data_IF_719156451506
#
_entry.id   IF_719156451506
#
_cell.length_a   1.000
_cell.length_b   1.000
_cell.length_c   1.000
_cell.angle_alpha   90.00
_cell.angle_beta   90.00
_cell.angle_gamma   90.00
#
_symmetry.space_group_name_H-M   'P 1'
#
loop_
_entity.id
_entity.type
_entity.pdbx_description
1 polymer ?
#
# COMPACT_ATOMS: atom_id res chain seq x y z
N UNK A 1 -0.17 10.18 23.66
CA UNK A 1 -0.04 10.07 22.20
C UNK A 1 -0.22 11.72 21.93
N UNK A 2 0.54 11.50 20.15
CA UNK A 2 0.33 13.32 20.15
C UNK A 2 -0.70 13.18 18.82
N UNK A 3 -1.18 14.28 18.33
CA UNK A 3 -2.16 14.62 17.35
C UNK A 3 -2.62 13.76 16.60
N UNK A 4 -1.12 13.45 15.93
CA UNK A 4 -1.15 12.47 14.37
C UNK A 4 -1.65 11.40 14.58
N UNK A 5 -0.95 10.99 16.07
CA UNK A 5 -1.40 9.30 16.33
C UNK A 5 -3.04 9.38 17.01
N UNK A 6 -3.61 10.17 17.49
CA UNK A 6 -4.62 10.09 17.69
C UNK A 6 -5.71 10.09 16.19
N UNK A 7 -5.26 10.87 15.62
CA UNK A 7 -6.09 11.33 14.28
C UNK A 7 -5.87 9.63 13.54
N UNK A 8 -4.78 8.92 13.31
CA UNK A 8 -4.93 7.45 13.09
C UNK A 8 -5.87 6.34 13.48
N UNK A 9 -6.11 6.76 14.41
CA UNK A 9 -6.64 5.65 15.62
C UNK A 9 -8.63 6.28 15.29
N UNK A 10 -8.72 7.67 15.19
CA UNK A 10 -9.44 8.00 15.15
C UNK A 10 -9.99 7.31 13.24
N UNK A 11 -9.08 7.57 12.68
CA UNK A 11 -9.84 6.87 11.12
C UNK A 11 -9.35 5.21 10.91
N UNK A 12 -8.99 4.98 11.92
CA UNK A 12 -9.11 3.41 12.00
C UNK A 12 -10.71 3.13 12.22
N UNK A 13 -11.20 3.48 13.75
CA UNK A 13 -12.34 3.59 14.19
C UNK A 13 -13.14 3.86 12.86
N UNK A 14 -13.20 5.01 12.26
CA UNK A 14 -14.32 5.38 11.46
C UNK A 14 -14.52 4.36 9.85
N UNK A 15 -13.06 4.50 9.88
CA UNK A 15 -13.22 4.37 8.29
C UNK A 15 -12.21 2.64 7.98
N UNK A 16 -12.18 1.66 9.33
CA UNK A 16 -11.76 0.51 9.34
C UNK A 16 -9.95 0.51 8.90
N UNK A 17 -9.45 1.55 8.71
CA UNK A 17 -8.01 2.18 8.20
C UNK A 17 -7.44 3.31 7.99
N UNK A 18 -6.41 3.65 8.25
CA UNK A 18 -5.78 5.74 8.11
C UNK A 18 -5.17 5.63 6.89
N UNK A 19 -4.90 6.00 5.97
CA UNK A 19 -3.95 6.16 4.83
C UNK A 19 -3.21 7.26 4.84
N UNK A 20 -1.87 6.50 5.12
CA UNK A 20 -0.70 7.93 4.97
C UNK A 20 0.08 7.58 3.71
N UNK A 21 0.28 9.16 3.44
CA UNK A 21 0.85 9.38 1.74
C UNK A 21 2.40 10.05 2.07
N UNK A 22 3.00 9.69 1.72
CA UNK A 22 4.56 10.21 1.45
C UNK A 22 5.25 10.59 0.44
N UNK A 23 5.57 11.89 -0.01
CA UNK A 23 6.37 12.78 -1.05
C UNK A 23 7.47 13.55 -0.90
N UNK A 24 8.04 13.12 -1.40
CA UNK A 24 9.32 14.14 -1.45
C UNK A 24 8.87 15.88 -2.77
N UNK A 25 9.10 16.76 -1.90
CA UNK A 25 8.42 17.85 -2.48
C UNK A 25 10.10 18.24 -3.19
N UNK A 26 10.99 17.81 -3.74
CA UNK A 26 11.52 17.82 -4.22
C UNK A 26 11.75 17.11 -5.84
N UNK A 27 11.20 16.10 -5.33
CA UNK A 27 10.83 15.09 -6.53
C UNK A 27 11.97 13.96 -6.53
N UNK A 28 12.76 14.49 -5.50
CA UNK A 28 14.22 13.08 -5.61
C UNK A 28 13.93 12.08 -5.41
N UNK A 29 12.88 11.55 -4.75
CA UNK A 29 12.26 10.46 -4.33
C UNK A 29 11.32 9.31 -4.70
N UNK A 30 10.44 8.62 -4.61
CA UNK A 30 9.64 7.45 -5.00
C UNK A 30 8.38 7.95 -3.74
N UNK A 31 7.46 8.51 -4.27
CA UNK A 31 5.89 8.59 -3.84
C UNK A 31 5.71 7.40 -2.88
N UNK A 32 5.17 7.31 -2.14
CA UNK A 32 4.31 6.03 -1.85
C UNK A 32 3.30 6.28 -0.75
N UNK A 33 1.81 4.77 -0.70
CA UNK A 33 1.13 5.06 -0.02
C UNK A 33 0.40 4.17 0.82
N UNK A 34 0.17 4.00 2.15
CA UNK A 34 0.55 3.20 2.50
C UNK A 34 -0.88 3.30 3.56
N UNK A 35 -1.63 1.80 4.15
CA UNK A 35 -2.76 1.73 5.18
C UNK A 35 -1.58 1.28 6.34
N UNK A 36 -2.88 2.10 7.53
CA UNK A 36 -2.77 1.31 8.78
C UNK A 36 -3.90 0.76 9.36
N UNK A 37 -3.56 -0.20 9.76
CA UNK A 37 -5.16 -0.44 10.55
C UNK A 37 -6.03 -2.01 10.16
N UNK A 38 -5.18 -2.00 8.72
CA UNK A 38 -6.49 -3.01 8.06
C UNK A 38 -5.98 -4.42 8.66
N UNK A 39 -4.68 -4.78 8.98
CA UNK A 39 -4.83 -6.50 9.93
C UNK A 39 -5.68 -6.27 10.89
N UNK A 40 -5.60 -4.91 12.26
CA UNK A 40 -7.04 -5.13 13.07
C UNK A 40 -8.03 -5.28 12.83
N UNK A 41 -8.68 -4.81 12.28
CA UNK A 41 -10.07 -4.51 12.17
C UNK A 41 -10.62 -5.55 10.48
N UNK A 42 -9.76 -5.93 9.53
CA UNK A 42 -10.53 -6.84 8.51
C UNK A 42 -9.65 -8.27 9.28
N UNK A 43 -8.34 -8.15 9.58
CA UNK A 43 -7.72 -9.64 9.39
C UNK A 43 -7.04 -9.72 8.49
N UNK A 44 -6.66 -8.67 7.52
CA UNK A 44 -6.04 -9.02 6.57
C UNK A 44 -4.44 -8.22 6.18
N UNK A 45 -3.51 -8.54 5.52
CA UNK A 45 -2.39 -7.82 5.12
C UNK A 45 -2.25 -6.06 4.80
N UNK A 46 -1.55 -5.40 5.33
CA UNK A 46 -1.82 -3.81 5.29
C UNK A 46 -1.38 -3.66 3.73
N UNK A 47 -1.26 -2.65 3.45
CA UNK A 47 -0.63 -2.23 1.63
C UNK A 47 0.10 -1.09 1.44
N UNK A 48 1.20 -1.38 0.37
CA UNK A 48 1.62 -0.20 0.71
C UNK A 48 1.69 -0.17 -1.33
N UNK A 49 1.89 1.03 -1.88
CA UNK A 49 1.46 1.43 -3.35
C UNK A 49 2.78 2.40 -3.31
N UNK A 50 3.55 1.67 -4.40
CA UNK A 50 4.84 2.83 -4.66
C UNK A 50 4.68 3.44 -6.15
N UNK A 51 5.53 5.01 -6.33
CA UNK A 51 4.70 5.49 -7.48
C UNK A 51 4.03 6.03 -8.66
N UNK A 52 3.09 5.91 -7.33
CA UNK A 52 1.65 6.63 -7.78
C UNK A 52 1.65 7.62 -7.06
N UNK A 53 0.80 8.71 -7.96
CA UNK A 53 0.41 10.43 -7.04
C UNK A 53 -0.69 9.92 -5.70
N UNK A 54 -0.45 11.14 -5.26
CA UNK A 54 -1.25 10.80 -4.08
C UNK A 54 -2.53 10.43 -3.71
N UNK A 55 -2.84 11.26 -5.19
CA UNK A 55 -4.65 10.98 -5.08
C UNK A 55 -4.91 9.19 -5.53
N UNK A 56 -4.05 9.08 -6.31
CA UNK A 56 -4.64 7.32 -6.81
C UNK A 56 -4.02 6.60 -6.24
N UNK A 57 -3.38 6.95 -4.95
CA UNK A 57 -2.76 5.82 -4.21
C UNK A 57 -3.39 5.85 -2.99
N UNK A 58 -4.02 6.89 -2.36
CA UNK A 58 -5.44 6.64 -1.63
C UNK A 58 -6.69 6.00 -2.29
N UNK A 59 -7.02 6.23 -3.39
CA UNK A 59 -7.88 5.33 -4.33
C UNK A 59 -7.36 4.35 -4.18
N UNK A 60 -6.37 3.62 -4.45
CA UNK A 60 -6.11 2.10 -4.65
C UNK A 60 -5.99 1.56 -2.86
N UNK A 61 -5.62 2.18 -2.37
CA UNK A 61 -5.63 1.40 -0.86
C UNK A 61 -6.92 1.62 -0.12
N UNK A 62 -7.96 2.79 -0.25
CA UNK A 62 -9.29 2.34 0.01
C UNK A 62 -9.90 1.64 -0.66
N UNK A 63 -9.78 1.39 -2.09
CA UNK A 63 -10.53 0.00 -2.85
C UNK A 63 -10.06 -1.07 -2.32
N UNK A 64 -8.75 -1.42 -2.06
CA UNK A 64 -8.55 -2.52 -1.12
C UNK A 64 -9.13 -2.66 -0.01
N UNK A 65 -9.31 -1.97 0.99
CA UNK A 65 -10.03 -2.10 1.83
C UNK A 65 -11.45 -2.68 1.68
N UNK A 66 -11.82 -1.63 0.54
CA UNK A 66 -13.73 -2.27 0.66
C UNK A 66 -13.54 -3.19 -0.10
N UNK A 67 -12.70 -3.81 -1.00
CA UNK A 67 -12.41 -5.20 -1.63
C UNK A 67 -12.75 -5.98 -0.27
N UNK A 68 -11.61 -5.78 0.66
CA UNK A 68 -11.47 -6.79 1.59
C UNK A 68 -13.10 -6.85 2.54
N UNK A 69 -13.53 -5.75 2.43
CA UNK A 69 -15.06 -5.81 3.56
C UNK A 69 -16.07 -6.66 2.97
N UNK A 70 -16.16 -6.88 1.61
CA UNK A 70 -16.87 -7.63 0.85
C UNK A 70 -16.50 -9.38 0.95
N UNK A 71 -15.71 -9.21 1.16
CA UNK A 71 -15.37 -10.69 1.59
C UNK A 71 -14.20 -11.22 0.58
N UNK A 72 -13.61 -10.37 -0.46
CA UNK A 72 -12.26 -10.49 -1.72
C UNK A 72 -11.32 -11.08 -0.57
N UNK A 73 -10.42 -11.59 -0.93
CA UNK A 73 -9.05 -12.05 -0.73
C UNK A 73 -7.80 -11.63 -1.94
N UNK A 74 -6.58 -11.69 -1.57
CA UNK A 74 -5.62 -11.39 -2.10
C UNK A 74 -4.14 -11.64 -2.12
N UNK A 75 -3.46 -12.77 -2.86
CA UNK A 75 -2.45 -13.54 -2.91
C UNK A 75 -1.25 -13.12 -3.69
N UNK A 76 -0.27 -13.52 -3.11
CA UNK A 76 1.05 -13.15 -3.68
C UNK A 76 1.03 -13.35 -4.79
N UNK A 77 1.67 -12.97 -6.01
CA UNK A 77 2.06 -13.53 -7.42
C UNK A 77 0.50 -14.13 -7.93
N UNK A 78 -0.66 -13.60 -7.95
CA UNK A 78 -1.54 -13.63 -8.26
C UNK A 78 -1.90 -12.33 -9.13
N UNK A 79 -2.66 -12.26 -10.20
CA UNK A 79 -3.56 -10.99 -10.94
C UNK A 79 -4.65 -10.50 -10.78
N UNK A 80 -5.11 -9.08 -10.49
CA UNK A 80 -6.48 -8.91 -10.07
C UNK A 80 -6.53 -7.63 -11.08
N UNK A 81 -7.55 -7.19 -11.53
CA UNK A 81 -8.06 -6.47 -12.44
C UNK A 81 -8.79 -4.98 -11.59
N UNK A 82 -9.09 -3.77 -12.32
CA UNK A 82 -9.92 -2.48 -11.63
C UNK A 82 -9.84 -2.07 -10.44
N UNK A 83 -7.86 -2.27 -10.49
CA UNK A 83 -7.70 -1.26 -9.70
C UNK A 83 -6.65 -0.12 -10.07
N UNK A 84 -6.33 -0.33 -11.47
CA UNK A 84 -5.83 0.82 -12.23
C UNK A 84 -6.40 0.36 -14.01
N UNK A 85 -7.31 0.91 -14.23
CA UNK A 85 -7.46 1.12 -15.45
C UNK A 85 -7.01 0.85 -16.64
N UNK A 86 -7.39 -0.33 -17.09
CA UNK A 86 -6.68 -0.91 -18.18
C UNK A 86 -4.98 -1.53 -17.89
N UNK A 87 -4.68 -1.80 -16.51
CA UNK A 87 -3.81 -2.71 -16.46
C UNK A 87 -4.35 -3.82 -15.18
N UNK A 88 -3.72 -5.37 -14.88
CA UNK A 88 -3.71 -5.98 -14.22
C UNK A 88 -2.74 -5.49 -12.98
N UNK A 89 -2.79 -5.94 -11.76
CA UNK A 89 -1.79 -5.98 -10.58
C UNK A 89 -1.45 -7.00 -10.34
N UNK A 90 -0.44 -7.00 -9.68
CA UNK A 90 -0.32 -8.36 -8.55
C UNK A 90 0.11 -7.64 -6.86
N UNK A 91 0.93 -8.51 -6.25
CA UNK A 91 1.31 -8.14 -5.08
C UNK A 91 2.18 -8.79 -4.24
N UNK A 92 3.61 -8.67 -4.12
CA UNK A 92 4.58 -9.15 -3.42
C UNK A 92 4.90 -8.52 -2.04
N UNK A 93 5.23 -9.55 -0.86
CA UNK A 93 4.92 -9.57 0.06
C UNK A 93 6.10 -8.28 0.35
N UNK A 94 5.81 -7.68 1.27
CA UNK A 94 6.97 -6.65 1.47
C UNK A 94 7.83 -7.34 3.41
N UNK A 95 9.02 -7.25 2.79
CA UNK A 95 10.38 -8.04 3.80
C UNK A 95 10.26 -6.68 5.33
N UNK A 96 10.67 -7.12 5.96
CA UNK A 96 10.45 -6.78 7.12
C UNK A 96 11.21 -5.85 7.46
N UNK A 97 12.19 -5.50 6.99
CA UNK A 97 13.07 -4.15 6.44
C UNK A 97 12.18 -3.16 5.99
N UNK A 98 12.30 -3.59 4.87
CA UNK A 98 10.67 -2.20 4.13
C UNK A 98 9.75 -2.21 5.23
N UNK A 99 8.90 -2.94 6.10
CA UNK A 99 7.88 -2.66 6.57
C UNK A 99 8.65 -1.62 7.29
N UNK A 100 9.67 -1.88 8.31
CA UNK A 100 10.47 -0.43 9.24
C UNK A 100 11.14 0.59 8.70
N UNK A 101 11.65 0.34 7.05
CA UNK A 101 12.33 1.86 6.74
C UNK A 101 10.54 2.70 6.45
N UNK A 102 9.50 1.68 5.68
CA UNK A 102 8.47 3.07 5.01
C UNK A 102 7.44 2.93 5.51
N UNK A 103 6.83 2.07 6.23
CA UNK A 103 5.77 1.70 7.04
C UNK A 103 5.52 2.29 8.34
N UNK A 104 6.11 3.16 8.59
CA UNK A 104 5.98 3.46 10.31
C UNK A 104 4.86 3.90 10.93
N UNK A 105 4.13 4.22 10.99
CA UNK A 105 2.63 4.36 11.32
C UNK A 105 2.20 3.44 11.30
N UNK A 106 2.02 1.81 10.34
CA UNK A 106 1.66 0.42 10.93
C UNK A 106 2.57 -0.28 11.75
N UNK A 107 4.04 -0.24 11.83
CA UNK A 107 4.86 -0.66 12.64
C UNK A 107 4.44 0.06 14.09
N UNK A 108 4.16 1.21 13.75
CA UNK A 108 3.75 1.78 15.76
C UNK A 108 2.36 1.34 16.22
N UNK A 109 1.12 1.06 14.77
CA UNK A 109 0.20 0.93 15.73
C UNK A 109 0.29 -0.88 15.49
N UNK A 110 0.68 -1.57 14.88
CA UNK A 110 0.60 -3.12 14.60
C UNK A 110 1.63 -3.78 15.67
N UNK A 111 2.54 -3.37 15.36
CA UNK A 111 4.12 -4.03 16.19
C UNK A 111 4.74 -4.54 14.92
N UNK A 112 5.78 -5.31 14.77
CA UNK A 112 6.45 -5.81 14.05
C UNK A 112 6.10 -7.01 13.49
N UNK A 113 4.93 -7.69 14.17
CA UNK A 113 4.86 -9.02 13.42
C UNK A 113 3.03 -8.94 12.48
N UNK A 114 3.06 -7.78 11.94
CA UNK A 114 1.71 -7.88 11.11
C UNK A 114 2.56 -7.97 9.23
N UNK A 115 1.70 -8.71 8.33
CA UNK A 115 2.16 -8.73 6.94
C UNK A 115 1.83 -7.35 6.13
N UNK A 116 2.39 -7.18 4.98
CA UNK A 116 1.95 -5.96 4.32
C UNK A 116 2.34 -7.17 2.62
N UNK A 117 1.64 -6.14 1.69
CA UNK A 117 1.57 -6.51 0.36
C UNK A 117 1.81 -5.09 -0.10
N UNK A 118 2.73 -5.29 -0.94
CA UNK A 118 3.27 -4.45 -2.13
C UNK A 118 2.36 -4.30 -3.42
N UNK A 119 1.56 -3.38 -3.71
CA UNK A 119 1.01 -3.48 -5.28
C UNK A 119 1.67 -3.41 -6.51
N UNK A 120 1.61 -4.28 -7.31
CA UNK A 120 3.18 -4.49 -8.13
C UNK A 120 2.12 -4.11 -9.52
N UNK A 121 2.39 -3.03 -9.95
CA UNK A 121 1.86 -2.54 -11.79
C UNK A 121 2.75 -2.27 -12.60
N UNK A 122 2.41 -2.59 -13.93
CA UNK A 122 3.42 -2.48 -14.86
C UNK A 122 3.24 -0.59 -15.33
N UNK A 123 4.42 -0.27 -16.31
CA UNK A 123 4.38 0.74 -17.11
C UNK A 123 3.48 1.49 -18.08
N UNK A 124 3.52 2.45 -18.11
CA UNK A 124 2.16 2.97 -19.14
C UNK A 124 2.76 2.03 -20.30
N UNK A 125 3.60 1.71 -20.80
CA UNK A 125 3.70 0.53 -21.80
C UNK A 125 4.09 -1.02 -21.88
N UNK A 126 3.03 -1.17 -20.44
CA UNK A 126 3.25 -2.95 -19.83
C UNK A 126 4.74 -3.54 -19.37
N UNK A 127 5.25 -2.52 -19.18
CA UNK A 127 6.53 -3.26 -18.64
C UNK A 127 6.57 -3.32 -17.10
N UNK A 128 6.56 -4.58 -16.58
CA UNK A 128 6.85 -5.21 -15.63
C UNK A 128 7.99 -4.92 -14.20
N UNK A 129 7.87 -4.10 -12.90
CA UNK A 129 9.13 -4.23 -12.14
C UNK A 129 10.20 -5.24 -12.03
N UNK A 130 10.25 -6.92 -12.88
CA UNK A 130 10.82 -7.65 -12.86
C UNK A 130 11.38 -7.34 -14.06
N UNK A 131 11.05 -6.80 -15.20
CA UNK A 131 11.54 -7.04 -16.60
C UNK A 131 12.83 -6.11 -16.54
N UNK A 132 13.54 -6.19 -17.77
CA UNK A 132 15.16 -5.24 -17.96
C UNK A 132 14.51 -3.84 -18.00
N UNK A 133 13.24 -3.38 -18.86
CA UNK A 133 13.26 -2.17 -19.84
C UNK A 133 12.52 -1.71 -18.42
N UNK A 134 12.12 -2.42 -16.81
CA UNK A 134 11.60 -1.38 -15.66
C UNK A 134 12.34 -0.43 -15.49
N UNK A 135 12.08 0.49 -14.99
CA UNK A 135 12.50 1.86 -14.24
C UNK A 135 13.05 1.28 -12.76
N UNK A 136 13.85 1.88 -12.11
CA UNK A 136 14.45 1.50 -10.63
C UNK A 136 13.66 1.94 -9.57
N UNK A 137 12.48 2.81 -9.92
CA UNK A 137 11.65 2.85 -9.07
C UNK A 137 10.90 1.49 -8.90
N UNK A 138 10.20 0.98 -10.21
CA UNK A 138 9.24 -0.43 -9.58
C UNK A 138 9.86 -1.44 -9.04
N UNK A 139 11.06 -1.74 -8.74
CA UNK A 139 11.53 -2.63 -7.88
C UNK A 139 12.15 -1.96 -6.68
N UNK A 140 11.36 -1.43 -6.09
CA UNK A 140 11.76 -1.27 -4.81
C UNK A 140 10.86 -2.12 -3.57
#
# INVERSE_FOLDING_TARGET
MNDSEKKIIENIKEYDCHVTSVFDPDGEETSFTYSTGITETLGAPEIIVVGLNHELGHFIVNDYRDRLKVGESFKVGEFYSEFIEGFDVTFEEVSEENKSEYMCSSVWFNGESFRALQLVFPTTSGVWPWQEQASLSFKS
#
